data_IF_934419757866
#
_entry.id   IF_934419757866
#
_cell.length_a   1.000
_cell.length_b   1.000
_cell.length_c   1.000
_cell.angle_alpha   90.00
_cell.angle_beta   90.00
_cell.angle_gamma   90.00
#
_symmetry.space_group_name_H-M   'P 1'
#
loop_
_entity.id
_entity.type
_entity.pdbx_description
1 polymer ?
#
# COMPACT_ATOMS: atom_id res chain seq x y z
N UNK A 1 -16.75 -7.37 -13.37
CA UNK A 1 -16.48 -6.10 -12.10
C UNK A 1 -15.16 -5.34 -12.23
N UNK A 2 -15.31 -3.91 -11.89
CA UNK A 2 -14.05 -2.94 -12.08
C UNK A 2 -13.84 -2.52 -11.16
N UNK A 3 -12.34 -2.28 -11.01
CA UNK A 3 -11.82 -1.53 -9.47
C UNK A 3 -11.02 -0.42 -10.47
N UNK A 4 -11.23 0.43 -9.64
CA UNK A 4 -10.78 1.97 -10.11
C UNK A 4 -9.82 2.39 -8.94
N UNK A 5 -8.27 2.32 -9.25
CA UNK A 5 -7.30 2.73 -8.06
C UNK A 5 -6.68 4.41 -8.23
N UNK A 6 -7.09 4.92 -7.67
CA UNK A 6 -6.88 7.06 -7.93
C UNK A 6 -5.64 7.23 -6.59
N UNK A 7 -4.88 7.99 -7.29
CA UNK A 7 -3.88 8.03 -6.68
C UNK A 7 -4.16 10.00 -6.51
N UNK A 8 -3.81 10.55 -4.88
CA UNK A 8 -3.98 12.09 -5.19
C UNK A 8 -3.25 12.48 -3.97
N UNK A 9 -2.97 13.48 -4.11
CA UNK A 9 -2.00 14.46 -3.02
C UNK A 9 -2.59 14.83 -1.95
N UNK A 10 -4.17 14.53 -2.18
CA UNK A 10 -5.14 15.49 -0.88
C UNK A 10 -6.57 14.47 -1.21
N UNK A 11 -7.52 14.51 0.04
CA UNK A 11 -8.65 14.39 -0.01
C UNK A 11 -9.69 15.08 -1.10
N UNK A 12 -9.46 16.03 -1.34
CA UNK A 12 -9.70 16.92 -2.41
C UNK A 12 -9.55 16.30 -3.80
N UNK A 13 -8.64 16.12 -3.85
CA UNK A 13 -7.92 15.42 -5.12
C UNK A 13 -8.99 13.85 -5.69
N UNK A 14 -9.24 13.46 -4.06
CA UNK A 14 -10.20 11.78 -4.43
C UNK A 14 -11.59 12.27 -4.43
N UNK A 15 -12.43 13.24 -3.73
CA UNK A 15 -13.23 13.51 -3.85
C UNK A 15 -13.41 13.87 -5.44
N UNK A 16 -12.67 14.49 -5.90
CA UNK A 16 -12.86 14.98 -7.81
C UNK A 16 -12.75 14.08 -8.34
N UNK A 17 -12.01 13.03 -7.85
CA UNK A 17 -12.07 11.88 -9.03
C UNK A 17 -13.38 11.31 -8.66
N UNK A 18 -13.66 11.03 -7.95
CA UNK A 18 -14.67 10.01 -7.47
C UNK A 18 -16.07 10.80 -7.95
N UNK A 19 -16.37 12.19 -7.64
CA UNK A 19 -17.24 12.91 -8.42
C UNK A 19 -16.92 12.95 -10.03
N UNK A 20 -15.88 12.87 -10.37
CA UNK A 20 -15.95 13.00 -11.84
C UNK A 20 -16.41 11.55 -12.60
N UNK A 21 -16.26 10.22 -11.64
CA UNK A 21 -16.61 9.42 -11.98
C UNK A 21 -17.86 9.06 -12.12
N UNK A 22 -18.57 9.47 -10.79
CA UNK A 22 -19.80 9.37 -10.63
C UNK A 22 -20.87 9.76 -11.59
N UNK A 23 -20.52 11.25 -12.53
CA UNK A 23 -20.93 12.39 -13.38
C UNK A 23 -20.50 11.46 -14.71
N UNK A 24 -19.53 10.27 -14.86
CA UNK A 24 -19.82 9.93 -16.30
C UNK A 24 -20.96 9.24 -16.83
N UNK A 25 -21.07 8.74 -17.75
CA UNK A 25 -22.25 7.74 -18.44
C UNK A 25 -22.09 6.44 -17.72
N UNK A 26 -21.01 5.72 -17.93
CA UNK A 26 -20.82 4.78 -17.54
C UNK A 26 -20.73 4.17 -15.81
N UNK A 27 -21.81 5.59 -14.84
CA UNK A 27 -21.88 5.64 -13.78
C UNK A 27 -23.17 4.48 -13.40
N UNK A 28 -24.09 5.30 -14.86
CA UNK A 28 -25.18 4.54 -15.19
C UNK A 28 -25.21 3.14 -15.28
N UNK A 29 -24.22 2.32 -15.48
CA UNK A 29 -24.67 1.09 -16.11
C UNK A 29 -23.15 0.49 -14.20
N UNK A 30 -22.90 0.82 -13.42
CA UNK A 30 -21.95 0.34 -12.35
C UNK A 30 -22.85 0.61 -11.15
N UNK A 31 -22.72 -0.43 -10.35
CA UNK A 31 -23.72 -0.05 -8.85
C UNK A 31 -22.05 -0.52 -7.99
N UNK A 32 -22.13 0.69 -7.27
CA UNK A 32 -20.89 1.23 -5.78
C UNK A 32 -21.03 -0.28 -5.23
N UNK A 33 -19.69 -0.99 -4.96
CA UNK A 33 -19.66 -2.06 -4.14
C UNK A 33 -18.70 -1.91 -2.76
N UNK A 34 -17.77 -1.66 -2.65
CA UNK A 34 -16.57 -1.43 -1.83
C UNK A 34 -15.78 0.04 -2.25
N UNK A 35 -15.68 0.71 -1.14
CA UNK A 35 -14.86 1.76 -1.08
C UNK A 35 -13.60 1.39 -0.05
N UNK A 36 -12.16 2.01 -0.74
CA UNK A 36 -11.02 1.66 0.56
C UNK A 36 -10.26 3.36 0.35
N UNK A 37 -10.07 3.58 1.32
CA UNK A 37 -9.43 5.06 1.47
C UNK A 37 -7.79 4.68 2.40
N UNK A 38 -6.63 5.20 1.86
CA UNK A 38 -5.55 5.15 2.77
C UNK A 38 -4.59 6.27 2.18
N UNK A 39 -3.46 5.73 3.29
CA UNK A 39 -2.40 7.17 2.67
C UNK A 39 -1.15 6.54 2.82
N UNK A 40 0.16 6.51 1.88
CA UNK A 40 1.12 6.09 1.37
C UNK A 40 1.86 6.78 2.35
N UNK A 41 3.00 6.01 3.32
CA UNK A 41 3.49 6.37 4.09
C UNK A 41 4.73 6.11 4.51
N UNK A 42 5.56 6.75 5.28
CA UNK A 42 7.08 6.11 5.73
C UNK A 42 6.65 4.59 6.66
N UNK A 43 7.59 3.68 5.97
CA UNK A 43 7.91 2.52 6.96
C UNK A 43 8.09 2.81 8.52
N UNK A 44 6.58 2.19 9.05
CA UNK A 44 7.11 2.19 10.42
C UNK A 44 8.01 1.87 11.22
N UNK A 45 9.06 0.50 11.27
CA UNK A 45 9.85 0.08 11.91
C UNK A 45 11.14 0.35 10.79
N UNK A 46 11.38 0.78 9.96
CA UNK A 46 12.60 1.06 8.99
C UNK A 46 13.07 2.64 9.23
N UNK A 47 12.34 3.45 8.84
CA UNK A 47 12.43 4.38 8.67
C UNK A 47 12.30 5.50 10.20
N UNK A 48 11.20 5.23 10.68
CA UNK A 48 10.14 6.01 11.80
C UNK A 48 10.80 5.27 12.70
N UNK A 49 11.42 4.19 12.80
CA UNK A 49 12.26 2.96 14.03
C UNK A 49 13.75 4.15 14.32
N UNK A 50 14.47 4.39 13.08
CA UNK A 50 15.89 4.67 13.08
C UNK A 50 15.70 6.17 13.77
N UNK A 51 14.29 7.16 13.18
CA UNK A 51 14.62 8.56 13.95
C UNK A 51 14.17 8.23 15.36
N UNK A 52 13.01 7.47 16.23
CA UNK A 52 13.15 7.28 17.50
C UNK A 52 14.39 6.79 17.90
N UNK A 53 15.40 5.32 17.32
CA UNK A 53 16.25 5.20 17.87
C UNK A 53 17.24 6.75 18.04
N UNK A 54 17.33 7.59 17.22
CA UNK A 54 18.75 8.79 17.10
C UNK A 54 18.41 10.15 18.04
N UNK A 55 16.97 10.35 17.90
CA UNK A 55 16.18 11.01 18.76
C UNK A 55 16.59 10.22 20.23
N UNK A 56 16.31 9.11 21.44
CA UNK A 56 16.91 8.69 22.10
C UNK A 56 18.11 8.61 22.80
N UNK A 57 18.86 8.67 21.31
CA UNK A 57 20.46 8.63 21.60
C UNK A 57 20.71 10.15 22.04
N UNK A 58 20.01 10.96 21.58
CA UNK A 58 20.16 12.62 21.75
C UNK A 58 19.65 12.86 23.19
N UNK A 59 19.35 12.14 23.89
CA UNK A 59 18.52 12.35 25.11
C UNK A 59 17.37 13.10 24.93
N UNK A 60 16.50 13.50 24.14
CA UNK A 60 15.56 13.92 23.81
C UNK A 60 14.23 13.61 24.30
N UNK A 61 13.57 14.48 25.28
CA UNK A 61 12.29 13.97 26.08
C UNK A 61 11.10 13.64 24.93
N UNK A 62 10.52 12.39 25.05
CA UNK A 62 9.72 12.10 24.44
C UNK A 62 8.53 13.38 24.00
N UNK A 63 8.08 13.62 23.02
CA UNK A 63 7.01 14.54 22.53
C UNK A 63 7.25 15.59 23.41
N UNK A 64 8.61 16.35 23.84
CA UNK A 64 9.00 17.58 24.25
C UNK A 64 8.78 18.48 22.95
N UNK A 65 8.63 19.65 22.53
CA UNK A 65 8.53 20.38 21.40
C UNK A 65 10.18 20.07 20.90
N UNK A 66 11.37 20.37 21.44
CA UNK A 66 12.19 19.60 21.02
C UNK A 66 12.88 18.52 20.28
N UNK A 67 12.04 17.61 20.94
CA UNK A 67 11.61 16.36 20.38
C UNK A 67 10.71 16.38 18.81
N UNK A 68 9.87 17.11 18.84
CA UNK A 68 9.00 17.17 17.94
C UNK A 68 9.60 18.14 16.51
N UNK A 69 10.02 18.84 17.06
CA UNK A 69 10.91 19.59 16.47
C UNK A 69 11.99 18.63 15.09
N UNK A 70 12.83 18.07 16.20
CA UNK A 70 13.87 17.14 15.31
C UNK A 70 13.14 15.60 14.91
N UNK A 71 12.03 15.63 15.15
CA UNK A 71 11.48 14.43 14.76
C UNK A 71 10.86 14.57 13.19
N UNK A 72 10.62 15.92 13.01
CA UNK A 72 10.06 16.61 12.09
C UNK A 72 10.94 16.67 10.80
N UNK A 73 12.23 17.03 11.53
CA UNK A 73 13.17 17.44 10.72
C UNK A 73 13.91 15.91 9.90
N UNK A 74 13.84 14.81 10.84
CA UNK A 74 14.64 13.76 10.38
C UNK A 74 13.51 13.25 9.69
N UNK A 75 12.49 13.55 9.71
CA UNK A 75 11.03 13.03 8.64
C UNK A 75 11.19 13.28 7.26
N UNK A 76 11.33 14.65 7.73
CA UNK A 76 11.39 15.52 6.53
C UNK A 76 12.47 15.07 5.25
N UNK A 77 13.68 14.77 6.03
CA UNK A 77 15.10 13.75 5.52
C UNK A 77 14.61 13.14 5.14
N UNK A 78 14.24 12.27 5.65
CA UNK A 78 13.62 10.45 5.41
C UNK A 78 13.01 10.33 4.18
N UNK A 79 11.99 11.22 4.11
CA UNK A 79 11.02 11.94 2.80
C UNK A 79 11.71 12.20 1.48
N UNK A 80 12.77 12.53 1.45
CA UNK A 80 13.73 13.08 0.51
C UNK A 80 14.16 12.21 -0.22
N UNK A 81 14.60 11.01 0.96
CA UNK A 81 15.37 10.29 0.17
C UNK A 81 15.06 9.38 -1.03
N UNK A 82 16.01 9.50 -2.16
CA UNK A 82 15.18 8.44 -3.37
C UNK A 82 14.78 7.42 -2.85
N UNK A 83 14.90 6.13 -1.99
CA UNK A 83 14.31 5.27 -1.86
C UNK A 83 12.98 5.50 -1.34
N UNK A 84 12.52 6.39 0.07
CA UNK A 84 11.79 6.86 0.13
C UNK A 84 10.57 7.27 -0.53
N UNK A 85 11.09 8.50 -1.16
CA UNK A 85 10.38 9.36 -2.23
C UNK A 85 9.68 8.73 -3.12
N UNK A 86 9.97 7.79 -3.17
CA UNK A 86 9.79 6.14 -4.43
C UNK A 86 8.34 5.54 -4.02
N UNK A 87 8.32 5.38 -2.45
CA UNK A 87 7.44 5.09 -2.05
C UNK A 87 6.31 5.83 -1.19
N UNK A 88 6.57 7.09 -1.29
CA UNK A 88 5.86 8.03 -0.71
C UNK A 88 4.77 8.77 -1.88
N UNK A 89 5.79 8.56 -2.51
CA UNK A 89 4.76 9.46 -4.15
C UNK A 89 4.96 8.15 -5.14
N UNK A 90 4.53 6.83 -5.22
CA UNK A 90 4.56 5.24 -5.45
C UNK A 90 3.42 6.09 -6.97
N UNK A 91 3.59 5.47 -8.23
CA UNK A 91 3.04 5.83 -9.19
C UNK A 91 2.24 4.25 -9.35
N UNK A 92 1.03 4.22 -10.14
CA UNK A 92 0.49 2.70 -10.23
C UNK A 92 1.60 2.64 -11.36
N UNK A 93 2.07 1.24 -10.32
CA UNK A 93 2.75 0.09 -11.10
C UNK A 93 2.55 -0.43 -12.77
N UNK A 94 3.56 -0.23 -13.48
CA UNK A 94 2.78 -0.64 -15.06
C UNK A 94 3.38 -2.23 -15.42
N UNK A 95 1.99 -3.30 -14.64
CA UNK A 95 2.47 -4.39 -14.75
C UNK A 95 1.01 -5.00 -15.44
N UNK A 96 0.85 -6.24 -15.82
CA UNK A 96 -0.16 -6.89 -16.57
C UNK A 96 -1.20 -7.06 -15.81
N UNK A 97 -1.07 -7.20 -14.19
CA UNK A 97 -1.66 -8.28 -13.43
C UNK A 97 -1.95 -7.13 -12.11
N UNK A 98 -2.79 -7.13 -10.93
CA UNK A 98 -2.92 -6.28 -10.14
C UNK A 98 -3.58 -7.93 -9.00
N UNK A 99 -2.96 -7.32 -7.99
CA UNK A 99 -3.96 -8.16 -6.80
C UNK A 99 -4.22 -6.92 -5.84
N UNK A 100 -5.37 -7.04 -4.87
CA UNK A 100 -5.51 -5.72 -3.92
C UNK A 100 -6.12 -7.00 -2.77
N UNK A 101 -5.72 -6.54 -1.14
CA UNK A 101 -6.32 -6.91 -0.62
C UNK A 101 -6.08 -6.07 0.72
N UNK A 102 -7.17 -6.37 1.51
CA UNK A 102 -7.01 -5.25 2.68
C UNK A 102 -6.54 -6.23 3.82
N UNK A 103 -5.83 -5.68 5.45
CA UNK A 103 -5.38 -6.48 5.93
C UNK A 103 -5.53 -5.88 7.55
N UNK A 104 -5.45 -6.60 8.24
CA UNK A 104 -5.10 -6.18 9.72
C UNK A 104 -3.97 -7.08 10.65
N UNK A 105 -3.50 -6.17 11.66
CA UNK A 105 -2.78 -7.09 12.58
C UNK A 105 -4.12 -7.53 13.75
N UNK A 106 -3.28 -8.92 14.33
CA UNK A 106 -4.77 -9.14 15.40
C UNK A 106 -4.39 -8.08 16.51
N UNK A 107 -5.82 -8.45 17.61
CA UNK A 107 -5.83 -7.46 18.50
C UNK A 107 -6.32 -7.91 19.47
N UNK A 108 -6.34 -9.60 19.73
CA UNK A 108 -6.92 -10.58 20.54
C UNK A 108 -6.10 -11.73 21.26
N UNK A 109 -6.33 -11.44 22.49
CA UNK A 109 -5.84 -12.44 23.47
C UNK A 109 -4.39 -12.40 23.05
N UNK A 110 -3.99 -13.66 22.88
CA UNK A 110 -1.49 -13.82 23.20
C UNK A 110 -1.79 -13.19 22.00
N UNK A 111 -2.45 -13.32 21.08
CA UNK A 111 -1.85 -13.08 19.96
C UNK A 111 -2.33 -11.24 19.31
N UNK A 112 -2.05 -10.37 20.27
CA UNK A 112 -1.93 -9.47 20.14
C UNK A 112 -0.83 -8.46 19.83
N UNK A 113 -0.87 -8.56 18.45
CA UNK A 113 0.22 -7.58 17.30
C UNK A 113 0.88 -6.18 18.57
N UNK A 114 -0.10 -5.56 18.25
CA UNK A 114 0.08 -4.10 19.39
C UNK A 114 0.29 -4.17 21.14
N UNK A 115 0.11 -5.54 22.08
CA UNK A 115 0.78 -5.70 23.05
C UNK A 115 2.32 -5.68 22.83
N UNK A 116 3.04 -6.64 21.67
CA UNK A 116 4.18 -6.67 21.56
C UNK A 116 5.25 -5.55 21.87
N UNK A 117 6.24 -5.80 22.51
CA UNK A 117 7.30 -4.64 22.72
C UNK A 117 7.89 -4.40 21.04
N UNK A 118 8.35 -3.00 20.81
CA UNK A 118 8.70 -2.88 19.60
C UNK A 118 9.38 -3.28 18.73
N UNK A 119 10.95 -3.89 19.36
CA UNK A 119 11.90 -4.20 19.31
C UNK A 119 11.44 -5.88 18.53
N UNK A 120 10.50 -6.60 19.61
CA UNK A 120 9.90 -7.30 19.06
C UNK A 120 9.10 -7.78 17.53
N UNK A 121 8.55 -6.38 17.21
CA UNK A 121 7.65 -6.06 16.00
C UNK A 121 8.58 -5.60 14.89
N UNK A 122 9.74 -5.23 15.38
CA UNK A 122 10.54 -4.54 14.54
C UNK A 122 11.59 -5.84 13.86
N UNK A 123 11.74 -6.34 14.76
CA UNK A 123 12.45 -7.88 14.33
C UNK A 123 11.60 -9.11 13.39
N UNK A 124 10.61 -8.90 13.40
CA UNK A 124 9.15 -10.18 12.97
C UNK A 124 9.22 -9.17 11.37
N UNK A 125 9.15 -7.71 11.27
CA UNK A 125 8.53 -6.95 10.46
C UNK A 125 10.19 -7.55 9.29
N UNK A 126 11.26 -7.45 10.33
CA UNK A 126 12.41 -7.40 9.31
C UNK A 126 12.47 -8.64 8.45
N UNK A 127 12.29 -9.56 9.00
CA UNK A 127 11.86 -11.16 8.48
C UNK A 127 11.31 -11.23 7.97
N UNK A 128 10.11 -10.76 7.93
CA UNK A 128 8.79 -10.57 6.90
C UNK A 128 9.37 -9.73 5.79
N UNK A 129 9.98 -8.60 6.01
CA UNK A 129 10.47 -7.79 4.65
C UNK A 129 11.65 -8.47 4.24
N UNK A 130 12.74 -9.51 4.66
CA UNK A 130 13.55 -10.74 3.78
C UNK A 130 12.59 -11.12 2.58
N UNK A 131 11.39 -12.23 2.88
CA UNK A 131 10.30 -12.62 1.94
C UNK A 131 9.88 -11.80 0.89
N UNK A 132 9.54 -10.30 1.34
CA UNK A 132 9.50 -9.66 0.15
C UNK A 132 10.23 -9.56 -0.89
N UNK A 133 11.49 -8.86 -0.11
CA UNK A 133 12.78 -8.94 -0.88
C UNK A 133 13.11 -10.00 -2.11
N UNK A 134 12.73 -11.32 -1.77
CA UNK A 134 13.34 -12.68 -2.31
C UNK A 134 12.71 -12.21 -3.72
N UNK A 135 11.23 -11.51 -3.93
CA UNK A 135 10.08 -11.64 -4.86
C UNK A 135 11.04 -9.93 -5.54
N UNK A 136 12.17 -9.71 -5.34
CA UNK A 136 12.28 -8.33 -6.03
C UNK A 136 12.54 -8.38 -7.81
N UNK A 137 11.69 -7.44 -8.51
CA UNK A 137 12.05 -7.43 -9.92
C UNK A 137 10.42 -8.43 -10.38
N UNK A 138 10.07 -9.53 -9.85
CA UNK A 138 8.96 -10.31 -10.05
C UNK A 138 7.51 -9.56 -9.75
N UNK A 139 7.50 -8.79 -8.71
CA UNK A 139 6.39 -8.15 -7.98
C UNK A 139 6.39 -6.86 -7.36
N UNK A 140 6.01 -5.70 -7.82
CA UNK A 140 5.53 -4.42 -6.79
C UNK A 140 4.59 -4.18 -6.01
N UNK A 141 5.31 -3.91 -4.81
CA UNK A 141 3.77 -3.95 -3.68
C UNK A 141 3.64 -2.40 -3.46
N UNK A 142 2.94 -1.65 -3.64
CA UNK A 142 2.52 -0.90 -2.45
C UNK A 142 1.35 -0.69 -1.68
N UNK A 143 1.93 -0.58 -0.18
CA UNK A 143 1.31 -0.51 1.00
C UNK A 143 1.20 0.67 1.17
N UNK A 144 -0.44 0.82 1.91
CA UNK A 144 -0.86 2.05 2.43
C UNK A 144 -1.51 1.92 3.91
N UNK A 145 -1.02 2.82 4.06
CA UNK A 145 -1.91 2.66 6.05
C UNK A 145 -3.50 3.03 5.48
N UNK A 146 -4.10 2.80 6.90
CA UNK A 146 -6.06 2.92 6.63
C UNK A 146 -6.31 3.00 8.03
N UNK A 147 -5.41 3.01 8.94
CA UNK A 147 -6.27 3.29 10.03
C UNK A 147 -6.53 4.34 10.65
N UNK A 148 -7.78 4.78 11.33
CA UNK A 148 -8.79 5.69 10.74
C UNK A 148 -9.47 5.96 9.86
N UNK A 149 -9.09 5.28 9.13
CA UNK A 149 -9.92 5.78 7.12
C UNK A 149 -10.44 4.84 6.81
N UNK A 150 -10.46 3.74 7.23
CA UNK A 150 -10.94 2.55 6.86
C UNK A 150 -11.24 1.37 7.48
N UNK A 151 -12.08 -0.20 8.10
CA UNK A 151 -12.01 -1.11 9.07
C UNK A 151 -10.96 -1.87 8.98
N UNK A 152 -10.45 -1.91 7.59
CA UNK A 152 -8.86 -2.51 7.99
C UNK A 152 -7.79 -1.76 8.39
N UNK A 153 -6.30 -1.75 8.80
CA UNK A 153 -5.72 -1.06 8.70
C UNK A 153 -4.36 -0.70 7.78
N UNK A 154 -4.35 -1.93 6.76
CA UNK A 154 -3.59 -1.50 5.50
C UNK A 154 -4.07 -2.30 4.36
N UNK A 155 -4.18 -1.07 3.04
CA UNK A 155 -4.00 -2.16 2.32
C UNK A 155 -3.09 -2.18 1.12
N UNK A 156 -3.06 -3.27 0.54
CA UNK A 156 -2.04 -4.02 -0.37
C UNK A 156 -2.15 -3.91 -1.26
N UNK A 157 -1.39 -3.56 -2.11
CA UNK A 157 -1.31 -4.08 -3.92
C UNK A 157 -0.15 -4.72 -4.43
N UNK A 158 -0.40 -5.91 -4.54
CA UNK A 158 0.37 -6.70 -5.44
C UNK A 158 0.38 -6.45 -7.36
N UNK A 159 1.50 -6.26 -8.07
CA UNK A 159 1.30 -5.36 -9.40
C UNK A 159 2.69 -6.98 -10.02
N UNK A 160 2.02 -7.45 -11.49
CA UNK A 160 2.96 -8.42 -11.65
C UNK A 160 2.52 -8.87 -13.67
N UNK A 161 3.00 -9.38 -14.10
CA UNK A 161 3.21 -9.60 -15.26
C UNK A 161 3.01 -10.92 -15.27
N UNK A 162 3.15 -12.21 -14.13
CA UNK A 162 2.67 -13.28 -13.96
C UNK A 162 1.66 -13.20 -12.72
N UNK A 163 0.40 -13.53 -12.52
CA UNK A 163 -0.28 -13.72 -11.59
C UNK A 163 0.15 -15.02 -10.63
N UNK A 164 0.95 -16.00 -11.07
CA UNK A 164 1.40 -17.26 -10.12
C UNK A 164 2.36 -16.24 -9.31
N UNK A 165 3.09 -15.37 -9.58
CA UNK A 165 3.68 -14.50 -8.37
C UNK A 165 2.72 -14.20 -7.08
N UNK A 166 1.41 -13.41 -7.25
CA UNK A 166 1.20 -13.12 -5.97
C UNK A 166 0.99 -14.81 -5.40
N UNK A 167 0.64 -15.71 -5.56
CA UNK A 167 0.01 -16.83 -4.81
C UNK A 167 1.68 -17.50 -4.45
N UNK A 168 2.87 -17.22 -5.05
CA UNK A 168 3.65 -17.86 -4.27
C UNK A 168 4.61 -16.90 -3.15
N UNK A 169 4.37 -15.53 -3.40
CA UNK A 169 4.48 -14.46 -2.33
C UNK A 169 3.45 -14.60 -1.56
N UNK A 170 2.42 -15.04 -1.32
CA UNK A 170 1.58 -14.93 -0.40
C UNK A 170 1.47 -16.22 0.35
N UNK A 171 1.85 -17.33 -0.17
CA UNK A 171 2.12 -18.66 0.43
C UNK A 171 3.20 -18.50 0.76
N UNK A 172 4.74 -17.95 0.56
CA UNK A 172 6.04 -18.00 1.54
C UNK A 172 5.83 -17.19 2.95
N UNK A 173 4.73 -15.86 2.52
CA UNK A 173 4.32 -15.11 3.37
C UNK A 173 3.46 -15.76 4.45
N UNK A 174 3.07 -16.66 4.39
CA UNK A 174 1.98 -17.70 5.62
C UNK A 174 3.51 -18.13 6.48
N UNK A 175 4.14 -18.51 6.21
CA UNK A 175 4.95 -19.20 7.08
C UNK A 175 5.76 -18.69 7.85
N UNK A 176 5.76 -17.19 7.58
CA UNK A 176 6.60 -15.79 9.04
C UNK A 176 5.85 -15.84 9.49
N UNK A 177 6.27 -15.78 10.86
CA UNK A 177 5.34 -15.08 12.42
C UNK A 177 4.97 -13.76 11.91
N UNK A 178 5.02 -12.72 11.69
CA UNK A 178 4.36 -12.06 11.05
C UNK A 178 3.16 -11.87 10.51
N UNK A 179 2.78 -12.68 9.35
CA UNK A 179 1.58 -12.88 9.08
C UNK A 179 1.01 -14.57 9.70
N UNK A 180 1.92 -15.56 10.13
CA UNK A 180 1.10 -16.46 10.51
C UNK A 180 0.23 -16.12 11.91
N UNK A 181 0.90 -15.75 12.36
CA UNK A 181 0.40 -15.38 14.04
C UNK A 181 -0.21 -14.40 14.01
N UNK A 182 0.30 -13.33 13.51
CA UNK A 182 -0.18 -11.46 13.46
C UNK A 182 -1.11 -11.10 12.65
N UNK A 183 -1.14 -11.49 10.87
CA UNK A 183 -2.43 -11.01 10.34
C UNK A 183 -3.29 -11.71 10.10
N UNK A 184 -4.46 -11.07 9.56
CA UNK A 184 -5.45 -11.71 9.04
C UNK A 184 -5.81 -10.74 8.04
N UNK A 185 -6.40 -11.05 6.80
CA UNK A 185 -6.19 -10.81 5.53
C UNK A 185 -7.91 -11.07 5.47
N UNK A 186 -8.45 -9.51 4.68
CA UNK A 186 -10.06 -9.10 4.38
C UNK A 186 -9.78 -9.99 2.64
N UNK A 187 -10.87 -9.87 1.99
CA UNK A 187 -11.04 -10.10 0.47
C UNK A 187 -10.15 -10.06 -0.61
N UNK A 188 -9.59 -10.85 -1.06
CA UNK A 188 -8.53 -10.39 -2.34
C UNK A 188 -9.65 -10.51 -3.66
N UNK A 189 -9.11 -9.17 -4.24
CA UNK A 189 -9.30 -8.55 -5.50
C UNK A 189 -8.35 -8.58 -6.56
N UNK A 190 -8.35 -9.29 -7.49
CA UNK A 190 -7.54 -9.87 -8.24
C UNK A 190 -7.86 -9.68 -10.23
N UNK A 191 -7.29 -8.79 -11.16
CA UNK A 191 -6.74 -8.93 -12.39
C UNK A 191 -6.58 -8.46 -13.30
N UNK A 192 -7.06 -7.82 -14.08
CA UNK A 192 -6.49 -7.67 -15.37
C UNK A 192 -6.21 -6.03 -15.42
N UNK A 193 -4.72 -5.10 -15.26
CA UNK A 193 -4.71 -3.89 -14.87
C UNK A 193 -4.62 -3.63 -16.81
N UNK A 194 -5.51 -2.36 -17.15
CA UNK A 194 -5.53 -1.60 -17.88
C UNK A 194 -5.87 -0.16 -18.54
N UNK A 195 -5.69 0.53 -19.27
CA UNK A 195 -5.32 2.19 -19.63
C UNK A 195 -7.11 2.48 -19.54
N UNK A 196 -7.92 3.89 -18.93
CA UNK A 196 -9.43 4.09 -19.20
C UNK A 196 -9.58 3.67 -21.03
N UNK A 197 -8.24 4.71 -21.60
CA UNK A 197 -8.76 4.31 -23.50
C UNK A 197 -8.85 3.37 -24.08
N UNK A 198 -8.61 1.69 -23.45
CA UNK A 198 -9.31 0.20 -23.61
C UNK A 198 -10.28 -0.01 -23.18
N UNK A 199 -10.82 1.22 -22.11
CA UNK A 199 -11.82 0.54 -21.27
C UNK A 199 -13.27 0.24 -22.26
N UNK A 200 -13.50 1.24 -23.30
CA UNK A 200 -14.33 0.92 -24.30
C UNK A 200 -14.40 -0.02 -25.00
N UNK A 201 -13.52 -0.62 -25.56
CA UNK A 201 -12.85 -1.77 -26.11
C UNK A 201 -13.02 -2.96 -25.51
N UNK A 202 -13.38 -2.89 -24.32
CA UNK A 202 -13.16 -4.11 -22.96
C UNK A 202 -14.53 -4.57 -23.16
N UNK A 203 -15.39 -3.06 -22.63
CA UNK A 203 -16.54 -3.48 -22.50
C UNK A 203 -17.59 -3.82 -24.16
N UNK A 204 -16.95 -3.34 -24.92
CA UNK A 204 -17.61 -3.96 -26.30
C UNK A 204 -17.31 -5.38 -26.28
N UNK A 205 -16.59 -6.20 -25.44
CA UNK A 205 -16.24 -7.57 -25.69
C UNK A 205 -15.61 -7.70 -26.72
N UNK A 206 -14.53 -7.01 -27.53
CA UNK A 206 -14.08 -6.98 -28.68
C UNK A 206 -12.18 -7.99 -28.23
N UNK A 207 -12.03 -7.49 -27.16
CA UNK A 207 -10.89 -7.71 -26.87
C UNK A 207 -10.35 -7.63 -25.42
N UNK A 208 -9.53 -8.54 -25.05
CA UNK A 208 -9.05 -8.75 -23.63
C UNK A 208 -7.61 -7.04 -23.38
N UNK A 209 -8.03 -5.83 -22.76
CA UNK A 209 -6.82 -4.76 -22.95
C UNK A 209 -5.78 -5.39 -22.89
N UNK A 210 -4.78 -5.15 -23.74
CA UNK A 210 -3.53 -5.04 -24.13
C UNK A 210 -2.32 -3.79 -22.98
N UNK A 211 -2.04 -4.02 -22.00
CA UNK A 211 -1.36 -2.92 -20.99
C UNK A 211 -0.30 -2.18 -22.29
N UNK A 212 -0.96 -0.94 -22.47
CA UNK A 212 0.14 -0.35 -23.39
C UNK A 212 0.61 0.76 -21.87
N UNK A 213 1.99 0.72 -22.48
CA UNK A 213 2.73 1.89 -21.69
C UNK A 213 2.93 3.37 -21.78
N UNK A 214 2.08 3.72 -20.89
CA UNK A 214 1.69 5.20 -20.96
C UNK A 214 3.07 5.70 -20.60
N UNK A 215 3.63 6.67 -21.71
CA UNK A 215 4.76 7.34 -21.14
C UNK A 215 4.67 8.64 -20.29
N UNK A 216 4.99 8.57 -19.24
CA UNK A 216 4.76 9.30 -18.21
C UNK A 216 4.95 10.65 -18.66
N UNK A 217 3.28 11.35 -18.94
CA UNK A 217 3.51 13.09 -19.41
C UNK A 217 3.84 14.02 -17.62
N UNK A 218 5.06 14.19 -18.16
CA UNK A 218 5.63 15.26 -16.96
C UNK A 218 4.70 15.89 -17.16
N UNK A 219 4.20 16.19 -15.78
CA UNK A 219 3.55 17.08 -14.99
C UNK A 219 4.31 18.21 -14.06
#
# INVERSE_FOLDING_TARGET
>A
DLMFTHYARTFDGLAQAQTQMDRCELAGYLEPRESYVSILELGLYEATGKIHASLEERGLKRFSPEWNSAFDELLQEQAQHPRNAGRLWARIPQRRYVCFYPMDKKREGADNWYMLPFEERARLMLDHGKIGRSFHGLVTQVISGSIGFDDYEWGVDLYADDPIVFKKLIYEMRFDQASARYASFGPFVSGVQFSVDELSTFLAGEAVPAMRVIEAVQV
#
